data_IF_725664538356
#
_entry.id   IF_725664538356
#
_cell.length_a   1.000
_cell.length_b   1.000
_cell.length_c   1.000
_cell.angle_alpha   90.00
_cell.angle_beta   90.00
_cell.angle_gamma   90.00
#
_symmetry.space_group_name_H-M   'P 1'
#
loop_
_entity.id
_entity.type
_entity.pdbx_description
1 polymer ?
#
# COMPACT_ATOMS: atom_id res chain seq x y z
N UNK A 1 -21.26 -5.94 -16.83
CA UNK A 1 -20.22 -6.01 -16.27
C UNK A 1 -19.81 -6.99 -14.62
N UNK A 2 -18.84 -8.09 -15.04
CA UNK A 2 -18.45 -8.94 -13.71
C UNK A 2 -17.94 -8.38 -12.19
N UNK A 3 -18.61 -8.46 -11.40
CA UNK A 3 -17.82 -8.21 -10.57
C UNK A 3 -16.21 -8.31 -10.40
N UNK A 4 -14.69 -7.68 -9.71
CA UNK A 4 -13.44 -8.12 -10.04
C UNK A 4 -13.21 -8.72 -8.76
N UNK A 5 -12.72 -9.17 -8.29
CA UNK A 5 -12.27 -9.49 -7.37
C UNK A 5 -10.21 -9.26 -7.36
N UNK A 6 -10.25 -8.61 -5.73
CA UNK A 6 -9.24 -7.73 -5.29
C UNK A 6 -8.21 -8.57 -5.39
N UNK A 7 -7.00 -7.93 -6.14
CA UNK A 7 -5.64 -9.23 -6.69
C UNK A 7 -4.97 -8.98 -5.55
N UNK A 8 -4.75 -8.55 -4.50
CA UNK A 8 -4.03 -9.61 -3.58
C UNK A 8 -4.43 -10.89 -2.66
N UNK A 9 -6.00 -10.22 -2.70
CA UNK A 9 -6.94 -11.02 -2.13
C UNK A 9 -7.10 -12.50 -2.71
N UNK A 10 -7.10 -12.28 -3.91
CA UNK A 10 -7.08 -13.52 -5.30
C UNK A 10 -5.84 -14.67 -4.75
N UNK A 11 -4.46 -13.85 -4.87
CA UNK A 11 -3.27 -14.30 -4.71
C UNK A 11 -3.03 -14.81 -2.83
N UNK A 12 -3.69 -14.36 -1.85
CA UNK A 12 -3.31 -14.93 -0.52
C UNK A 12 -3.37 -16.50 -0.53
N UNK A 13 -1.74 -17.15 0.34
CA UNK A 13 -2.04 -17.77 0.27
C UNK A 13 -1.24 -18.76 -0.65
N UNK A 14 -0.95 -18.06 -1.72
CA UNK A 14 -0.26 -18.61 -3.09
C UNK A 14 1.30 -17.59 -3.77
N UNK A 15 0.62 -16.19 -3.88
CA UNK A 15 2.14 -15.43 -3.90
C UNK A 15 2.15 -14.21 -2.89
N UNK A 16 0.86 -14.12 -2.31
CA UNK A 16 1.09 -13.06 -0.88
C UNK A 16 0.87 -13.35 0.16
N UNK A 17 1.46 -13.16 1.25
CA UNK A 17 0.61 -13.83 2.78
C UNK A 17 -0.35 -12.40 3.09
N UNK A 18 -0.29 -12.57 4.83
CA UNK A 18 -1.32 -11.94 5.14
C UNK A 18 -0.50 -10.38 5.83
N UNK A 19 -0.49 -9.75 5.75
CA UNK A 19 -0.32 -8.09 6.88
C UNK A 19 -0.07 -8.55 8.25
N UNK A 20 -1.18 -9.46 9.03
CA UNK A 20 -1.58 -9.56 10.34
C UNK A 20 -0.71 -11.06 10.53
N UNK A 21 -0.22 -11.44 11.10
CA UNK A 21 0.46 -12.46 10.86
C UNK A 21 0.04 -13.51 12.48
N UNK A 22 -0.94 -13.71 12.65
CA UNK A 22 -0.83 -14.32 14.23
C UNK A 22 -2.14 -15.05 14.63
N UNK A 23 -2.06 -15.74 15.33
CA UNK A 23 -3.51 -16.66 15.79
C UNK A 23 -3.64 -16.56 17.11
N UNK A 24 -5.06 -16.42 17.49
CA UNK A 24 -6.27 -16.17 18.55
C UNK A 24 -7.15 -17.01 18.61
N UNK A 25 -7.34 -18.21 19.72
CA UNK A 25 -8.75 -18.45 19.74
C UNK A 25 -9.63 -18.04 20.80
N UNK A 26 -9.41 -17.17 21.44
CA UNK A 26 -9.86 -16.42 22.43
C UNK A 26 -10.04 -14.77 21.87
N UNK A 27 -10.90 -13.84 21.97
CA UNK A 27 -10.49 -12.47 21.75
C UNK A 27 -9.70 -11.87 20.64
N UNK A 28 -10.50 -12.74 19.17
CA UNK A 28 -10.07 -12.73 17.71
C UNK A 28 -10.09 -11.13 17.69
N UNK A 29 -11.63 -10.97 17.68
CA UNK A 29 -12.12 -9.51 17.60
C UNK A 29 -11.59 -8.44 17.99
N UNK A 30 -11.24 -8.27 19.05
CA UNK A 30 -10.62 -7.40 19.96
C UNK A 30 -9.26 -6.98 19.41
N UNK A 31 -8.34 -8.15 18.91
CA UNK A 31 -7.16 -8.17 18.30
C UNK A 31 -7.18 -7.47 17.11
N UNK A 32 -7.74 -7.96 16.07
CA UNK A 32 -8.26 -7.49 14.93
C UNK A 32 -8.64 -5.61 14.70
N UNK A 33 -9.54 -5.48 15.97
CA UNK A 33 -9.77 -4.02 15.83
C UNK A 33 -8.86 -3.47 16.60
N UNK A 34 -7.67 -3.75 17.19
CA UNK A 34 -6.74 -3.27 17.71
C UNK A 34 -5.73 -3.02 16.29
N UNK A 35 -5.48 -3.76 15.91
CA UNK A 35 -4.59 -3.57 14.57
C UNK A 35 -5.05 -3.11 13.79
N UNK A 36 -6.19 -2.81 13.15
CA UNK A 36 -6.55 -1.95 12.50
C UNK A 36 -6.53 -0.40 12.74
N UNK A 37 -6.75 0.06 14.24
CA UNK A 37 -7.00 1.39 14.79
C UNK A 37 -5.36 1.37 14.93
N UNK A 38 -4.13 0.60 14.57
CA UNK A 38 -2.68 0.82 14.89
C UNK A 38 -2.63 1.08 13.61
N UNK A 39 -2.83 0.30 12.59
CA UNK A 39 -2.72 0.87 11.15
C UNK A 39 -2.72 2.22 10.67
N UNK A 40 -4.23 2.16 11.19
CA UNK A 40 -5.14 4.01 10.84
C UNK A 40 -4.50 5.13 11.53
N UNK A 41 -3.85 4.96 12.23
CA UNK A 41 -3.17 5.72 13.71
C UNK A 41 -1.83 6.29 12.68
N UNK A 42 -1.07 4.87 12.72
CA UNK A 42 0.61 5.41 11.92
C UNK A 42 -0.07 5.69 10.48
N UNK A 43 -0.85 5.31 9.51
CA UNK A 43 -1.09 5.89 8.05
C UNK A 43 -1.40 7.45 8.26
N UNK A 44 -2.56 7.71 9.10
CA UNK A 44 -2.66 9.29 9.04
C UNK A 44 -1.57 10.08 9.89
N UNK A 45 -0.61 9.96 10.96
CA UNK A 45 0.25 10.37 11.53
C UNK A 45 1.20 10.56 10.53
N UNK A 46 1.85 9.66 9.68
CA UNK A 46 3.12 9.58 9.00
C UNK A 46 2.97 9.66 7.29
N UNK A 47 1.41 10.45 6.89
CA UNK A 47 0.84 10.12 5.67
C UNK A 47 2.12 10.33 4.67
N UNK A 48 3.14 11.85 5.02
CA UNK A 48 3.88 12.42 4.77
C UNK A 48 5.17 11.41 4.11
N UNK A 49 5.21 10.20 4.49
CA UNK A 49 6.41 9.71 4.82
C UNK A 49 6.39 8.40 3.58
N UNK A 50 5.58 8.62 3.28
CA UNK A 50 5.00 7.68 2.34
C UNK A 50 4.86 5.88 2.76
N UNK A 51 4.01 5.69 3.43
CA UNK A 51 3.91 3.84 4.25
C UNK A 51 3.50 3.42 2.67
N UNK A 52 3.92 2.38 2.34
CA UNK A 52 3.42 1.45 1.17
C UNK A 52 2.81 0.69 2.40
N UNK A 53 3.21 -0.42 2.99
CA UNK A 53 2.15 -1.29 4.04
C UNK A 53 2.44 -1.34 5.72
N UNK A 54 1.67 -2.21 6.20
CA UNK A 54 2.08 -1.84 7.77
C UNK A 54 2.09 -3.54 8.17
N UNK A 55 2.74 -4.23 8.37
CA UNK A 55 2.92 -5.66 8.84
C UNK A 55 2.98 -5.66 10.27
N UNK A 56 1.81 -6.63 11.14
CA UNK A 56 2.01 -6.70 12.36
C UNK A 56 2.26 -8.21 12.90
N UNK A 57 2.84 -8.63 13.53
CA UNK A 57 3.15 -10.08 13.98
C UNK A 57 2.70 -10.15 15.52
N UNK A 58 2.45 -11.05 16.04
CA UNK A 58 1.91 -10.98 17.28
C UNK A 58 2.43 -12.23 18.17
N UNK A 59 3.06 -12.28 18.96
CA UNK A 59 3.51 -13.45 20.14
C UNK A 59 2.39 -12.98 20.92
N UNK A 60 2.92 -13.68 22.46
CA UNK A 60 2.35 -13.91 23.44
C UNK A 60 1.74 -12.79 24.42
N UNK A 61 3.13 -12.30 23.96
CA UNK A 61 3.29 -10.57 25.17
C UNK A 61 3.91 -9.79 23.79
N UNK A 62 4.11 -9.90 22.68
CA UNK A 62 4.69 -9.06 21.99
C UNK A 62 3.91 -8.37 20.97
N UNK A 63 4.17 -7.11 20.58
CA UNK A 63 3.87 -6.86 18.87
C UNK A 63 5.02 -6.46 18.51
N UNK A 64 5.12 -7.00 17.38
CA UNK A 64 6.27 -6.55 15.94
C UNK A 64 5.57 -5.76 14.76
N UNK A 65 5.66 -4.68 14.74
CA UNK A 65 5.21 -3.88 13.83
C UNK A 65 6.06 -3.23 12.83
N UNK A 66 6.11 -3.97 11.78
CA UNK A 66 7.04 -3.80 10.67
C UNK A 66 6.20 -2.60 9.45
N UNK A 67 6.73 -1.60 9.49
CA UNK A 67 6.64 -0.26 8.26
C UNK A 67 7.23 -0.18 7.72
N UNK A 68 6.93 -0.45 6.33
CA UNK A 68 7.62 -0.24 5.12
C UNK A 68 7.09 1.06 4.36
N UNK A 69 8.27 2.14 4.28
CA UNK A 69 8.32 3.37 4.18
C UNK A 69 8.94 3.48 2.83
N UNK A 70 8.80 4.43 1.89
CA UNK A 70 9.83 5.20 0.74
C UNK A 70 10.97 6.13 1.80
N UNK A 71 10.59 6.57 2.64
CA UNK A 71 11.12 7.70 3.55
C UNK A 71 11.71 7.72 4.93
N UNK A 72 12.24 6.48 5.53
CA UNK A 72 12.86 6.00 6.41
C UNK A 72 13.47 7.27 7.46
N UNK A 73 13.92 8.27 6.68
CA UNK A 73 14.38 9.45 7.71
C UNK A 73 13.55 10.09 8.26
N UNK A 74 12.43 10.45 7.50
CA UNK A 74 11.20 11.25 8.20
C UNK A 74 10.74 9.99 9.23
N UNK A 75 10.75 9.15 9.62
CA UNK A 75 9.93 8.27 10.89
C UNK A 75 11.39 8.47 11.76
N UNK A 76 12.13 8.21 11.52
CA UNK A 76 13.64 7.87 12.19
C UNK A 76 13.36 9.04 13.12
N UNK A 77 13.55 10.12 12.05
CA UNK A 77 13.82 11.82 12.92
C UNK A 77 15.32 12.23 13.55
N UNK A 78 15.42 12.95 13.97
CA UNK A 78 16.82 13.16 14.33
C UNK A 78 17.27 12.04 15.73
N UNK A 79 17.79 11.66 15.65
CA UNK A 79 18.60 10.84 16.85
C UNK A 79 17.46 9.74 17.16
N UNK A 80 16.01 9.42 16.41
CA UNK A 80 15.30 8.17 16.72
C UNK A 80 14.28 8.88 17.65
N UNK A 81 14.51 10.00 17.77
CA UNK A 81 13.34 10.90 18.52
C UNK A 81 11.74 10.37 18.59
N UNK A 82 11.55 10.28 17.14
CA UNK A 82 9.98 10.48 16.47
C UNK A 82 9.67 9.15 16.62
N UNK A 83 10.56 8.29 16.19
CA UNK A 83 10.08 6.73 16.42
C UNK A 83 9.98 6.66 17.72
N UNK A 84 10.79 6.85 18.83
CA UNK A 84 10.24 6.52 20.11
C UNK A 84 8.88 7.17 20.53
N UNK A 85 8.66 8.59 20.40
CA UNK A 85 7.72 9.15 20.18
C UNK A 85 6.59 7.78 20.10
N UNK A 86 6.71 7.63 18.85
CA UNK A 86 5.77 6.92 17.84
C UNK A 86 5.28 5.50 18.85
N UNK A 87 6.78 4.91 19.05
CA UNK A 87 6.59 3.56 20.21
C UNK A 87 5.87 3.79 21.23
N UNK A 88 5.55 5.14 21.87
CA UNK A 88 5.26 5.60 23.45
C UNK A 88 3.82 5.21 23.21
N UNK A 89 3.43 6.07 21.68
CA UNK A 89 1.99 6.30 22.10
C UNK A 89 1.37 5.05 21.23
N UNK A 90 1.82 4.53 20.32
CA UNK A 90 1.26 2.85 19.97
C UNK A 90 1.39 1.99 21.26
N UNK A 91 2.25 1.74 22.43
CA UNK A 91 2.40 1.34 23.51
C UNK A 91 0.82 1.74 24.13
N UNK A 92 0.81 3.07 24.54
CA UNK A 92 -0.53 3.53 25.37
C UNK A 92 -1.54 2.94 24.61
N UNK A 93 -1.93 2.52 23.89
CA UNK A 93 -3.01 1.76 22.95
C UNK A 93 -3.03 0.19 22.84
N UNK A 94 -1.87 -0.21 23.29
CA UNK A 94 -1.96 -1.78 23.54
C UNK A 94 -1.42 -2.61 24.54
N UNK A 95 -1.64 -3.34 25.20
CA UNK A 95 -1.18 -3.92 26.41
C UNK A 95 -0.27 -4.66 26.36
N UNK A 96 0.55 -4.94 25.02
CA UNK A 96 1.59 -6.14 25.14
C UNK A 96 2.66 -5.08 24.37
N UNK A 97 3.66 -5.53 24.89
CA UNK A 97 5.21 -4.63 24.14
C UNK A 97 5.23 -4.33 22.76
N UNK A 98 5.27 -3.49 22.60
CA UNK A 98 5.60 -2.74 21.27
C UNK A 98 6.89 -3.11 20.71
N UNK A 99 7.49 -3.46 19.82
CA UNK A 99 8.46 -3.35 18.79
C UNK A 99 8.11 -2.83 17.36
N UNK A 100 8.94 -1.82 17.18
CA UNK A 100 8.74 -1.06 15.69
C UNK A 100 9.68 -1.56 14.69
N UNK A 101 9.67 -1.86 13.33
CA UNK A 101 10.43 -2.31 12.61
C UNK A 101 10.32 -1.39 11.45
N UNK A 102 11.55 -0.46 10.77
CA UNK A 102 11.43 0.26 10.13
C UNK A 102 12.30 -0.29 8.63
N UNK A 103 11.43 -0.30 7.27
CA UNK A 103 11.88 -0.92 6.41
C UNK A 103 11.84 -0.09 5.64
N UNK A 104 12.80 0.14 4.38
CA UNK A 104 13.19 1.45 3.48
C UNK A 104 12.40 0.14 2.14
N UNK A 105 11.39 1.13 1.64
CA UNK A 105 11.15 0.81 0.18
C UNK A 105 12.45 1.10 -1.56
N UNK A 106 13.28 0.07 -1.72
CA UNK A 106 14.02 0.73 -2.35
C UNK A 106 13.37 1.66 -3.63
N UNK A 107 12.15 1.00 -4.46
CA UNK A 107 11.79 1.79 -5.59
C UNK A 107 10.51 1.86 -4.87
N UNK A 108 9.64 2.78 -4.76
CA UNK A 108 8.54 3.47 -4.93
C UNK A 108 7.71 3.59 -5.58
N UNK A 109 8.11 3.79 -6.72
CA UNK A 109 7.46 3.64 -8.19
C UNK A 109 7.04 2.47 -8.82
N UNK A 110 7.76 1.50 -8.12
CA UNK A 110 7.23 -0.18 -8.16
C UNK A 110 6.30 -0.68 -6.56
N UNK A 111 5.91 0.17 -6.13
CA UNK A 111 5.09 -0.37 -5.22
C UNK A 111 3.70 0.58 -5.41
N UNK A 112 2.33 -0.41 -5.67
CA UNK A 112 1.44 0.62 -6.48
C UNK A 112 0.40 1.52 -5.14
N UNK A 113 0.75 0.80 -4.26
CA UNK A 113 0.04 2.01 -3.12
C UNK A 113 1.05 3.54 -3.00
N UNK A 114 1.93 3.54 -3.17
CA UNK A 114 3.07 4.54 -2.76
C UNK A 114 2.62 5.60 -4.48
N UNK A 115 2.27 4.78 -5.30
CA UNK A 115 2.63 5.49 -7.10
C UNK A 115 0.41 6.09 -6.88
N UNK A 116 -0.07 5.21 -6.64
CA UNK A 116 -1.69 5.66 -6.00
C UNK A 116 -1.65 6.64 -5.26
N UNK A 117 -0.97 6.70 -4.29
CA UNK A 117 -1.01 8.44 -3.15
C UNK A 117 -0.26 9.20 -4.00
N UNK A 118 0.74 9.37 -4.67
CA UNK A 118 0.97 10.29 -5.52
C UNK A 118 0.43 10.68 -6.26
N UNK A 119 -0.35 9.95 -7.40
CA UNK A 119 -0.98 10.20 -8.46
C UNK A 119 -2.33 11.17 -7.64
N UNK A 120 -2.68 10.38 -6.39
CA UNK A 120 -3.89 11.38 -5.82
C UNK A 120 -3.17 12.55 -4.95
N UNK A 121 -2.09 12.48 -4.84
CA UNK A 121 -1.52 13.93 -4.19
C UNK A 121 -1.75 15.00 -5.61
N UNK A 122 -1.43 15.04 -6.36
CA UNK A 122 -1.13 15.44 -7.91
C UNK A 122 -2.31 15.71 -8.15
N UNK A 123 -3.36 14.95 -7.88
CA UNK A 123 -5.01 15.95 -8.31
C UNK A 123 -5.03 16.29 -7.25
N UNK A 124 -4.69 16.56 -6.05
CA UNK A 124 -5.60 17.30 -5.37
C UNK A 124 -4.41 18.54 -4.96
N UNK A 125 -3.47 18.52 -5.93
CA UNK A 125 -2.46 20.48 -6.39
C UNK A 125 -2.93 20.21 -7.77
N UNK A 126 -4.33 20.06 -8.58
CA UNK A 126 -4.58 20.24 -9.10
C UNK A 126 -3.88 20.23 -10.61
N UNK A 127 -3.27 19.29 -10.49
CA UNK A 127 -2.21 18.78 -11.94
C UNK A 127 -3.16 17.87 -12.94
N UNK A 128 -3.39 18.32 -14.21
CA UNK A 128 -3.86 17.31 -15.32
C UNK A 128 -4.17 15.91 -15.03
N UNK A 129 -5.33 15.32 -14.35
CA UNK A 129 -5.11 13.62 -14.17
C UNK A 129 -4.57 13.14 -15.10
N UNK A 130 -4.53 13.42 -16.65
CA UNK A 130 -3.86 12.53 -17.90
C UNK A 130 -2.44 12.43 -17.75
N UNK A 131 -1.79 13.65 -17.46
CA UNK A 131 -0.33 13.93 -17.37
C UNK A 131 0.03 13.40 -16.33
N UNK A 132 -0.52 13.23 -14.92
CA UNK A 132 -0.03 12.59 -13.68
C UNK A 132 -0.15 11.05 -13.85
N UNK A 133 -1.25 10.18 -14.46
CA UNK A 133 -1.39 9.01 -14.95
C UNK A 133 -0.17 8.73 -15.93
N UNK A 134 -0.21 9.40 -16.82
CA UNK A 134 1.36 8.97 -18.17
C UNK A 134 2.43 8.87 -17.65
N UNK A 135 2.62 10.12 -16.46
CA UNK A 135 4.24 9.98 -15.40
C UNK A 135 4.29 9.17 -15.13
N UNK A 136 3.03 8.63 -14.13
CA UNK A 136 3.69 7.20 -13.24
C UNK A 136 3.83 6.06 -14.13
N UNK A 137 2.89 5.97 -15.31
CA UNK A 137 2.73 4.83 -15.94
C UNK A 137 4.61 4.70 -16.47
N UNK A 138 4.93 5.67 -17.06
CA UNK A 138 6.48 6.03 -18.12
C UNK A 138 7.15 5.91 -16.45
N UNK A 139 7.46 6.16 -15.44
CA UNK A 139 8.19 5.69 -14.24
C UNK A 139 8.11 4.46 -14.27
N UNK A 140 6.95 4.13 -13.46
CA UNK A 140 6.96 2.57 -13.28
C UNK A 140 7.83 1.64 -14.08
N UNK A 141 7.61 1.69 -15.42
CA UNK A 141 8.01 1.11 -16.60
C UNK A 141 9.79 1.17 -17.23
N UNK A 142 10.14 2.18 -16.64
CA UNK A 142 11.91 2.55 -16.66
C UNK A 142 12.30 1.70 -16.00
N UNK A 143 11.41 1.83 -14.40
CA UNK A 143 12.28 0.96 -13.65
C UNK A 143 11.58 -0.86 -13.30
N UNK A 144 11.56 -0.88 -14.47
CA UNK A 144 11.85 -2.09 -14.42
C UNK A 144 10.40 -3.05 -14.31
N UNK A 145 9.23 -2.82 -14.29
CA UNK A 145 7.79 -2.98 -14.21
C UNK A 145 7.21 -3.81 -15.65
N UNK A 146 7.05 -4.75 -15.62
CA UNK A 146 6.56 -5.38 -16.93
C UNK A 146 5.68 -5.32 -17.48
N UNK A 147 4.23 -4.60 -16.91
CA UNK A 147 3.41 -3.63 -17.28
C UNK A 147 2.77 -2.82 -15.77
N UNK A 148 2.03 -2.00 -16.25
CA UNK A 148 1.05 -1.18 -15.06
C UNK A 148 -0.29 -0.94 -15.85
N UNK A 149 -1.14 -0.67 -14.87
CA UNK A 149 -2.86 -0.27 -15.07
C UNK A 149 -2.72 1.02 -14.29
N UNK A 150 -3.13 2.18 -14.44
CA UNK A 150 -4.01 3.24 -13.76
C UNK A 150 -5.27 3.92 -14.27
N UNK A 151 -6.39 3.76 -12.75
CA UNK A 151 -7.50 3.90 -13.21
C UNK A 151 -7.79 5.23 -12.10
N UNK A 152 -8.51 6.63 -12.65
CA UNK A 152 -9.00 7.17 -11.92
C UNK A 152 -10.54 7.44 -12.04
N UNK A 153 -11.25 7.72 -11.06
CA UNK A 153 -12.79 7.98 -11.49
C UNK A 153 -13.33 8.87 -10.50
N UNK A 154 -14.43 9.91 -10.94
CA UNK A 154 -14.69 10.99 -10.18
C UNK A 154 -15.17 12.02 -11.03
N UNK A 155 -15.02 13.34 -10.37
CA UNK A 155 -14.88 14.38 -11.29
C UNK A 155 -13.45 15.02 -11.85
N UNK A 156 -13.19 13.90 -12.70
CA UNK A 156 -12.40 14.52 -13.29
C UNK A 156 -11.92 15.76 -14.66
N UNK A 157 -10.91 16.68 -13.63
CA UNK A 157 -10.50 17.75 -13.94
C UNK A 157 -11.68 18.76 -13.66
N UNK A 158 -12.52 18.85 -12.68
CA UNK A 158 -14.13 18.94 -11.91
C UNK A 158 -15.17 19.46 -12.66
N UNK A 159 -15.02 18.41 -13.81
CA UNK A 159 -16.36 18.02 -14.58
C UNK A 159 -17.62 17.58 -13.63
N UNK A 160 -18.91 18.40 -14.16
CA UNK A 160 -19.96 18.22 -13.18
C UNK A 160 -20.33 16.76 -13.27
N UNK A 161 -20.68 16.29 -14.49
CA UNK A 161 -20.23 14.37 -14.59
C UNK A 161 -19.30 13.60 -14.49
N UNK A 162 -18.97 12.73 -13.35
CA UNK A 162 -18.46 11.51 -13.03
C UNK A 162 -18.11 10.77 -14.18
N UNK A 163 -16.75 10.45 -14.23
CA UNK A 163 -16.73 9.35 -15.32
C UNK A 163 -15.00 8.53 -15.23
N UNK A 164 -14.95 7.81 -15.41
CA UNK A 164 -13.63 6.58 -15.34
C UNK A 164 -13.05 7.07 -16.38
N UNK A 165 -11.45 6.93 -16.36
CA UNK A 165 -10.70 7.00 -17.54
C UNK A 165 -9.51 6.46 -16.62
N UNK A 166 -8.91 5.18 -17.56
CA UNK A 166 -7.82 4.74 -17.50
C UNK A 166 -6.66 4.79 -18.62
N UNK A 167 -5.44 4.29 -18.21
CA UNK A 167 -3.91 3.84 -19.25
C UNK A 167 -3.70 2.51 -18.26
N UNK A 168 -3.42 1.84 -19.42
CA UNK A 168 -2.24 0.43 -18.81
C UNK A 168 -1.31 0.51 -20.01
N UNK A 169 -0.55 0.17 -19.55
CA UNK A 169 0.79 -0.06 -20.96
C UNK A 169 1.69 -1.32 -19.98
N UNK A 170 2.10 -2.20 -21.42
CA UNK A 170 2.49 -3.43 -20.81
C UNK A 170 1.44 -4.67 -20.86
N UNK A 171 1.79 -5.73 -19.88
CA UNK A 171 0.81 -7.06 -19.97
C UNK A 171 0.49 -6.95 -17.98
N UNK A 172 -0.69 -6.93 -17.87
CA UNK A 172 -1.02 -7.05 -16.41
C UNK A 172 -2.42 -8.31 -16.22
N UNK A 173 -2.11 -9.65 -16.16
CA UNK A 173 -2.71 -10.47 -16.57
C UNK A 173 -3.47 -10.99 -14.69
N UNK A 174 -4.57 -10.24 -14.44
CA UNK A 174 -5.22 -10.16 -13.32
C UNK A 174 -5.89 -11.40 -12.85
N UNK A 175 -5.88 -12.43 -14.25
CA UNK A 175 -6.53 -13.46 -13.91
C UNK A 175 -5.63 -15.06 -13.32
N UNK A 176 -3.64 -14.62 -13.86
CA UNK A 176 -2.82 -15.78 -13.35
C UNK A 176 -2.44 -15.64 -12.29
N UNK A 177 -2.80 -16.81 -11.34
CA UNK A 177 -2.53 -16.61 -9.76
C UNK A 177 -0.87 -16.95 -9.53
N UNK A 178 -0.16 -17.56 -10.76
CA UNK A 178 1.25 -17.01 -10.32
C UNK A 178 1.86 -15.75 -10.48
N UNK A 179 0.78 -14.89 -11.53
CA UNK A 179 1.58 -13.57 -11.46
C UNK A 179 1.64 -12.52 -10.23
N UNK A 180 2.78 -12.16 -9.98
CA UNK A 180 3.09 -10.91 -8.90
C UNK A 180 2.46 -9.73 -8.75
N UNK A 181 1.10 -9.78 -8.82
CA UNK A 181 0.09 -7.91 -8.98
C UNK A 181 0.20 -7.43 -7.55
N UNK A 182 0.92 -6.29 -7.71
CA UNK A 182 0.74 -5.51 -7.06
C UNK A 182 -0.66 -4.36 -6.83
N UNK A 183 -1.10 -4.24 -6.03
CA UNK A 183 -2.77 -3.37 -6.06
C UNK A 183 -2.38 -2.29 -4.72
N UNK A 184 -2.77 -0.73 -5.53
CA UNK A 184 -3.08 0.42 -4.49
C UNK A 184 -4.41 0.82 -5.07
N UNK A 185 -4.67 1.62 -3.85
CA UNK A 185 -6.09 2.36 -3.62
C UNK A 185 -5.71 3.18 -3.14
N UNK A 186 -5.87 4.64 -3.48
CA UNK A 186 -5.85 6.19 -2.89
C UNK A 186 -7.45 7.09 -3.40
N UNK A 187 -7.30 7.89 -2.44
CA UNK A 187 -8.53 8.98 -2.57
C UNK A 187 -7.78 10.54 -2.40
N UNK A 188 -8.29 11.11 -3.32
CA UNK A 188 -8.05 12.34 -3.76
C UNK A 188 -8.91 13.31 -3.48
N UNK A 189 -8.99 13.96 -2.44
CA UNK A 189 -9.98 15.05 -2.10
C UNK A 189 -9.69 15.80 -2.39
N UNK A 190 -11.10 16.39 -3.30
CA UNK A 190 -10.63 17.60 -4.29
C UNK A 190 -11.92 18.69 -3.38
N UNK A 191 -11.63 20.26 -4.06
CA UNK A 191 -12.85 20.85 -4.00
C UNK A 191 -13.95 20.23 -4.67
N UNK A 192 -14.09 19.59 -5.72
CA UNK A 192 -15.01 19.17 -6.80
C UNK A 192 -15.65 17.98 -5.91
N UNK A 193 -15.43 17.21 -4.89
CA UNK A 193 -15.06 15.91 -4.81
C UNK A 193 -14.34 15.31 -4.66
N UNK A 194 -14.10 13.85 -3.71
CA UNK A 194 -13.95 12.62 -4.10
C UNK A 194 -13.40 12.24 -5.55
N UNK A 195 -11.86 12.05 -6.46
CA UNK A 195 -11.22 10.86 -7.15
C UNK A 195 -10.75 10.39 -6.39
N UNK A 196 -10.55 8.96 -6.48
CA UNK A 196 -10.55 7.47 -6.39
C UNK A 196 -9.62 6.82 -7.69
N UNK A 197 -8.43 6.79 -7.08
CA UNK A 197 -7.23 6.28 -7.74
C UNK A 197 -6.53 4.92 -7.66
N UNK A 198 -6.58 3.96 -8.47
CA UNK A 198 -6.49 2.52 -8.47
C UNK A 198 -5.23 1.96 -9.44
N UNK A 199 -4.36 1.95 -8.50
CA UNK A 199 -3.49 1.09 -9.63
C UNK A 199 -3.10 -0.33 -9.28
N UNK A 200 -2.58 -1.11 -10.35
CA UNK A 200 -1.95 -2.37 -10.87
C UNK A 200 -0.69 -2.44 -11.04
N UNK A 201 -0.03 -2.90 -10.61
CA UNK A 201 1.85 -3.11 -11.40
C UNK A 201 2.16 -4.94 -11.49
N UNK A 202 2.00 -5.08 -12.40
CA UNK A 202 2.99 -6.50 -13.00
C UNK A 202 4.50 -6.46 -12.58
N UNK A 203 4.60 -7.08 -11.93
CA UNK A 203 6.52 -7.20 -11.59
C UNK A 203 6.92 -8.15 -12.08
N UNK A 204 5.78 -9.50 -12.95
CA UNK A 204 6.28 -10.92 -13.81
C UNK A 204 5.64 -11.56 -12.66
N UNK A 205 6.37 -13.12 -12.77
CA UNK A 205 5.51 -14.72 -12.22
C UNK A 205 6.39 -15.10 -11.61
N UNK A 206 6.06 -15.70 -10.14
CA UNK A 206 6.50 -16.21 -8.89
C UNK A 206 6.60 -17.91 -9.29
N UNK A 207 7.83 -18.16 -9.80
CA UNK A 207 7.72 -19.99 -10.30
C UNK A 207 7.86 -20.97 -9.07
N UNK A 208 7.11 -21.85 -8.80
CA UNK A 208 7.33 -22.38 -7.89
C UNK A 208 8.80 -22.98 -7.26
N UNK A 209 9.78 -22.98 -8.12
CA UNK A 209 11.28 -23.01 -7.55
C UNK A 209 11.63 -21.80 -7.02
N UNK A 210 11.29 -20.50 -6.97
CA UNK A 210 11.77 -19.14 -6.05
C UNK A 210 10.91 -19.20 -5.13
N UNK A 211 9.81 -20.00 -4.78
CA UNK A 211 9.16 -20.05 -3.93
C UNK A 211 9.86 -20.40 -2.36
N UNK A 212 10.96 -21.42 -2.71
CA UNK A 212 11.79 -22.35 -2.05
C UNK A 212 12.62 -21.44 -1.27
N UNK A 213 13.32 -20.42 -2.04
CA UNK A 213 14.22 -19.73 -1.28
C UNK A 213 14.50 -18.28 -0.44
N UNK A 214 12.71 -18.30 -0.84
CA UNK A 214 12.22 -16.97 0.02
C UNK A 214 11.44 -17.65 1.68
N UNK A 215 11.84 -18.37 2.13
CA UNK A 215 11.04 -19.27 3.42
C UNK A 215 12.47 -19.51 4.21
N UNK A 216 13.48 -19.77 3.98
CA UNK A 216 14.72 -19.95 4.60
C UNK A 216 15.05 -19.11 5.12
#
# INVERSE_FOLDING_TARGET
MGQKTHPIGFRLGSTRTWSSRWFATKGYAALLHEDAKIRRYIKSSLYHAGISRIDIERSANRARISIYTARPGIIIGRKGAEVEKLKNEIQSRTAKEVYLNIEEVVHPELDAQLVAENVALQLQKRVAFRRAMKKAVTSALRLGADGIRIACSGRLGGAEIARREWYREGRVPLHTLRADIDYGLAEAHTTFGAIGVKVWIFKGEVLPAQRVAAEG
#
